data_IF_528885767383
#
_entry.id   IF_528885767383
#
_cell.length_a   1.000
_cell.length_b   1.000
_cell.length_c   1.000
_cell.angle_alpha   90.00
_cell.angle_beta   90.00
_cell.angle_gamma   90.00
#
_symmetry.space_group_name_H-M   'P 1'
#
loop_
_entity.id
_entity.type
_entity.pdbx_description
1 polymer ?
#
# COMPACT_ATOMS: atom_id res chain seq x y z
N UNK A 1 12.10 -12.76 21.15
CA UNK A 1 11.07 -13.24 21.31
C UNK A 1 10.28 -11.98 20.04
N UNK A 2 9.74 -12.75 19.06
CA UNK A 2 9.55 -11.81 17.38
C UNK A 2 8.09 -11.62 17.72
N UNK A 3 7.87 -9.95 17.92
CA UNK A 3 6.35 -9.36 18.10
C UNK A 3 6.12 -9.36 16.95
N UNK A 4 5.83 -10.87 16.33
CA UNK A 4 5.25 -10.69 14.86
C UNK A 4 4.12 -9.82 14.21
N UNK A 5 4.49 -8.89 13.66
CA UNK A 5 3.14 -7.93 13.47
C UNK A 5 1.80 -8.60 13.03
N UNK A 6 0.82 -8.46 13.59
CA UNK A 6 -0.29 -9.35 13.43
C UNK A 6 -1.31 -7.88 13.56
N UNK A 7 -1.96 -7.62 12.20
CA UNK A 7 -2.40 -6.83 11.79
C UNK A 7 -2.02 -6.09 10.34
N UNK A 8 -2.91 -5.62 9.80
CA UNK A 8 -2.93 -4.55 8.38
C UNK A 8 -1.81 -3.83 8.78
N UNK A 9 -1.16 -3.97 7.57
CA UNK A 9 0.46 -2.92 7.70
C UNK A 9 0.16 -1.44 7.06
N UNK A 10 -0.68 -1.63 5.81
CA UNK A 10 -0.86 -0.39 5.25
C UNK A 10 -2.55 -0.24 5.10
N UNK A 11 -3.06 0.25 5.62
CA UNK A 11 -4.70 1.13 5.11
C UNK A 11 -4.62 2.73 4.45
N UNK A 12 -5.02 2.24 3.66
CA UNK A 12 -5.53 3.93 3.15
C UNK A 12 -6.85 4.32 2.33
N UNK A 13 -7.59 5.23 2.94
CA UNK A 13 -8.70 5.64 2.33
C UNK A 13 -8.56 6.88 2.29
N UNK A 14 -9.75 7.45 1.82
CA UNK A 14 -10.07 9.43 2.13
C UNK A 14 -11.65 8.93 3.16
N UNK A 15 -11.75 10.02 3.45
CA UNK A 15 -13.26 10.88 4.29
C UNK A 15 -14.08 10.54 3.55
N UNK A 16 -14.39 11.27 2.35
CA UNK A 16 -14.91 12.02 1.85
C UNK A 16 -14.07 12.26 0.20
N UNK A 17 -15.34 12.02 -1.14
CA UNK A 17 -14.30 12.78 -2.36
C UNK A 17 -14.39 14.17 -2.64
N UNK A 18 -13.61 14.86 -3.17
CA UNK A 18 -14.11 16.40 -3.87
C UNK A 18 -15.07 16.34 -4.95
N UNK A 19 -16.07 17.03 -5.18
CA UNK A 19 -17.36 17.43 -5.81
C UNK A 19 -17.13 16.97 -7.09
N UNK A 20 -18.20 16.06 -7.70
CA UNK A 20 -17.97 15.43 -8.40
C UNK A 20 -17.37 16.27 -9.81
N UNK A 21 -16.13 15.31 -9.90
CA UNK A 21 -14.82 15.69 -11.10
C UNK A 21 -15.40 15.15 -12.37
N UNK A 22 -15.83 15.94 -13.14
CA UNK A 22 -16.67 15.43 -14.44
C UNK A 22 -15.03 15.46 -15.51
N UNK A 23 -14.44 14.46 -15.31
CA UNK A 23 -12.85 14.27 -16.02
C UNK A 23 -13.31 13.28 -17.08
N UNK A 24 -13.92 14.05 -18.28
CA UNK A 24 -14.18 13.03 -19.71
C UNK A 24 -13.84 13.98 -20.36
N UNK A 25 -12.95 13.95 -21.51
CA UNK A 25 -12.68 14.37 -22.60
C UNK A 25 -11.18 13.89 -23.29
N UNK A 26 -11.52 12.63 -23.79
CA UNK A 26 -10.59 12.24 -24.79
C UNK A 26 -11.25 12.32 -26.32
N UNK A 27 -10.92 12.99 -27.43
CA UNK A 27 -11.34 12.98 -28.27
C UNK A 27 -10.31 12.66 -29.48
N UNK A 28 -8.95 12.67 -28.75
CA UNK A 28 -8.03 11.35 -29.79
C UNK A 28 -8.71 9.91 -30.27
N UNK A 29 -8.04 9.96 -31.11
CA UNK A 29 -7.91 8.53 -32.23
C UNK A 29 -6.64 8.55 -31.91
N UNK A 30 -6.16 6.91 -31.54
CA UNK A 30 -5.34 6.02 -30.80
C UNK A 30 -3.79 6.72 -31.49
N UNK A 31 -3.35 7.76 -32.44
CA UNK A 31 -2.56 8.06 -32.86
C UNK A 31 -1.58 9.35 -33.42
N UNK A 32 -2.02 9.67 -32.04
CA UNK A 32 -0.53 10.86 -31.30
C UNK A 32 -0.13 10.19 -30.42
N UNK A 33 1.47 10.30 -29.96
CA UNK A 33 2.16 9.88 -29.18
C UNK A 33 1.90 10.49 -27.83
N UNK A 34 0.78 10.14 -27.03
CA UNK A 34 1.38 10.50 -25.44
C UNK A 34 2.47 10.86 -25.12
N UNK A 35 2.39 12.22 -25.22
CA UNK A 35 3.67 12.82 -24.37
C UNK A 35 4.05 12.27 -22.83
N UNK A 36 5.01 11.59 -22.85
CA UNK A 36 5.38 11.06 -21.65
C UNK A 36 5.57 11.98 -20.36
N UNK A 37 4.83 12.79 -20.50
CA UNK A 37 4.54 13.64 -19.67
C UNK A 37 3.25 14.01 -18.79
N UNK A 38 2.89 13.30 -17.83
CA UNK A 38 1.70 12.40 -17.33
C UNK A 38 0.77 13.78 -16.60
N UNK A 39 2.66 14.64 -15.40
CA UNK A 39 2.07 15.82 -15.34
C UNK A 39 1.02 16.95 -15.63
N UNK A 40 1.24 16.58 -17.02
CA UNK A 40 0.99 18.25 -17.48
C UNK A 40 -0.70 17.95 -18.17
N UNK A 41 -1.19 16.72 -18.38
CA UNK A 41 -1.76 16.34 -19.07
C UNK A 41 -3.12 16.49 -18.44
N UNK A 42 -3.27 16.99 -17.33
CA UNK A 42 -4.75 16.63 -16.40
C UNK A 42 -5.28 18.36 -16.27
N UNK A 43 -4.20 18.84 -16.26
CA UNK A 43 -4.75 20.35 -16.56
C UNK A 43 -4.75 21.04 -17.55
N UNK A 44 -4.32 20.35 -18.46
CA UNK A 44 -4.38 20.55 -20.13
C UNK A 44 -5.85 21.10 -20.69
N UNK A 45 -5.72 21.96 -22.18
CA UNK A 45 -7.22 21.92 -22.81
C UNK A 45 -7.45 20.92 -23.51
N UNK A 46 -8.45 20.44 -23.42
CA UNK A 46 -8.55 19.28 -24.76
C UNK A 46 -8.53 19.75 -26.16
N UNK A 47 -7.95 18.65 -26.77
CA UNK A 47 -7.43 19.19 -28.40
C UNK A 47 -8.83 19.62 -29.29
N UNK A 48 -9.76 19.24 -28.86
CA UNK A 48 -10.91 19.87 -29.96
C UNK A 48 -11.59 20.52 -29.06
N UNK A 49 -12.22 21.93 -29.28
CA UNK A 49 -12.97 22.69 -28.56
C UNK A 49 -14.58 21.91 -28.59
N UNK A 50 -15.44 22.97 -27.62
CA UNK A 50 -16.76 22.55 -27.71
C UNK A 50 -17.33 22.46 -28.94
N UNK A 51 -18.40 21.88 -29.15
CA UNK A 51 -18.79 21.70 -30.43
C UNK A 51 -20.55 22.57 -30.36
N UNK A 52 -20.74 22.90 -29.31
CA UNK A 52 -21.81 24.03 -29.31
C UNK A 52 -21.32 25.53 -29.24
N UNK A 53 -20.29 25.79 -28.67
CA UNK A 53 -20.15 27.03 -28.27
C UNK A 53 -18.62 27.49 -28.89
N UNK A 54 -17.76 26.56 -29.69
CA UNK A 54 -16.55 26.50 -30.15
C UNK A 54 -15.73 27.63 -29.30
N UNK A 55 -15.53 27.11 -27.81
CA UNK A 55 -14.30 27.65 -27.02
C UNK A 55 -13.57 26.05 -26.27
N UNK A 56 -12.64 26.36 -26.31
CA UNK A 56 -11.88 25.75 -25.40
C UNK A 56 -11.89 25.31 -24.01
N UNK A 57 -11.89 23.93 -23.57
CA UNK A 57 -12.01 23.78 -22.37
C UNK A 57 -11.58 22.53 -22.12
N UNK A 58 -10.58 22.57 -20.20
CA UNK A 58 -9.58 21.60 -19.60
C UNK A 58 -10.19 20.34 -19.61
N UNK A 59 -9.69 19.57 -19.66
CA UNK A 59 -9.74 17.41 -19.60
C UNK A 59 -10.51 17.31 -17.84
N UNK A 60 -9.78 18.63 -16.94
CA UNK A 60 -10.47 18.29 -15.65
C UNK A 60 -11.57 19.90 -15.39
N UNK A 61 -12.57 19.19 -14.88
CA UNK A 61 -13.50 20.07 -14.50
C UNK A 61 -14.50 19.95 -12.96
N UNK A 62 -14.67 20.83 -12.82
CA UNK A 62 -15.94 20.11 -11.49
C UNK A 62 -16.69 20.63 -11.53
N UNK A 63 -18.09 19.92 -11.03
CA UNK A 63 -19.56 20.08 -11.26
C UNK A 63 -20.11 21.70 -10.48
N UNK A 64 -19.16 22.02 -9.27
CA UNK A 64 -19.55 23.29 -8.74
C UNK A 64 -18.35 24.16 -8.35
N UNK A 65 -18.08 25.38 -7.52
CA UNK A 65 -17.24 26.10 -7.19
C UNK A 65 -17.04 27.22 -7.86
N UNK A 66 -15.82 27.75 -7.75
CA UNK A 66 -15.32 29.31 -8.14
C UNK A 66 -15.49 29.30 -9.27
N UNK A 67 -14.86 28.61 -10.19
CA UNK A 67 -14.60 28.34 -11.70
C UNK A 67 -15.77 29.28 -12.84
N UNK A 68 -17.22 28.73 -12.21
CA UNK A 68 -17.89 29.74 -13.12
C UNK A 68 -18.28 31.26 -13.20
N UNK A 69 -18.47 31.53 -14.19
CA UNK A 69 -17.98 33.47 -14.56
C UNK A 69 -19.25 34.23 -14.28
N UNK A 70 -19.56 34.38 -13.51
CA UNK A 70 -21.36 34.82 -13.12
C UNK A 70 -21.09 36.32 -14.02
N UNK A 71 -19.89 37.22 -14.04
CA UNK A 71 -20.02 38.36 -14.92
C UNK A 71 -20.47 37.92 -16.92
N UNK A 72 -19.93 36.85 -17.18
CA UNK A 72 -19.93 36.69 -18.92
C UNK A 72 -22.05 35.78 -18.54
N UNK A 73 -22.41 36.08 -19.95
CA UNK A 73 -24.03 35.96 -20.54
C UNK A 73 -24.09 34.00 -20.42
N UNK A 74 -22.90 33.73 -21.09
CA UNK A 74 -22.77 32.36 -21.01
C UNK A 74 -22.44 31.57 -19.74
N UNK A 75 -21.41 32.25 -18.85
CA UNK A 75 -21.61 31.54 -17.38
C UNK A 75 -20.09 30.97 -17.23
N UNK A 76 -19.15 30.98 -18.62
CA UNK A 76 -17.84 30.12 -19.39
C UNK A 76 -16.91 30.99 -20.01
N UNK A 77 -15.90 31.27 -19.41
CA UNK A 77 -14.73 31.71 -20.31
C UNK A 77 -14.00 31.27 -21.42
N UNK A 78 -13.56 32.24 -22.27
CA UNK A 78 -12.54 31.68 -23.41
C UNK A 78 -11.32 31.14 -22.67
N UNK A 79 -11.05 30.11 -23.01
CA UNK A 79 -9.80 29.57 -22.41
C UNK A 79 -8.34 30.09 -23.32
N UNK A 80 -8.87 30.56 -24.81
CA UNK A 80 -7.75 30.66 -25.37
C UNK A 80 -6.56 31.79 -25.03
N UNK A 81 -5.72 31.17 -25.01
CA UNK A 81 -4.15 32.44 -24.08
C UNK A 81 -4.11 32.71 -22.62
N UNK A 82 -5.19 31.35 -22.27
CA UNK A 82 -5.07 31.49 -20.95
C UNK A 82 -3.96 30.52 -20.11
N UNK A 83 -3.36 30.97 -19.41
CA UNK A 83 -2.27 29.65 -19.20
C UNK A 83 -3.16 28.62 -17.49
N UNK A 84 -3.75 27.57 -18.11
CA UNK A 84 -4.40 26.76 -17.39
C UNK A 84 -3.35 26.28 -16.62
N UNK A 85 -2.21 25.80 -16.89
CA UNK A 85 -0.80 25.33 -16.39
C UNK A 85 -0.28 26.21 -14.84
N UNK A 86 -1.12 27.56 -14.82
CA UNK A 86 -0.58 27.94 -13.18
C UNK A 86 -1.12 27.70 -11.82
N UNK A 87 -0.29 27.17 -11.38
CA UNK A 87 -0.78 26.85 -9.93
C UNK A 87 -2.00 27.28 -9.68
N UNK A 88 -2.45 28.54 -9.80
CA UNK A 88 -3.64 29.27 -9.22
C UNK A 88 -5.09 29.23 -9.93
N UNK A 89 -4.49 28.32 -11.25
CA UNK A 89 -5.51 28.17 -12.36
C UNK A 89 -6.84 27.18 -11.78
N UNK A 90 -7.87 28.41 -11.39
CA UNK A 90 -9.30 27.87 -11.05
C UNK A 90 -10.11 26.79 -12.47
N UNK A 91 -9.97 25.52 -12.00
CA UNK A 91 -11.05 25.19 -13.28
C UNK A 91 -12.60 25.33 -13.25
N UNK A 92 -12.68 25.37 -14.67
CA UNK A 92 -14.43 26.01 -14.50
C UNK A 92 -15.21 24.88 -13.81
N UNK A 93 -16.36 25.58 -13.64
CA UNK A 93 -17.18 24.88 -12.78
C UNK A 93 -19.38 24.86 -13.72
N UNK A 94 -19.81 23.94 -13.42
CA UNK A 94 -21.24 23.59 -13.93
C UNK A 94 -22.19 25.15 -12.91
N UNK A 95 -22.06 24.82 -11.85
CA UNK A 95 -23.04 25.24 -10.38
C UNK A 95 -22.32 26.45 -10.07
N UNK A 96 -22.16 27.71 -9.96
CA UNK A 96 -21.37 28.67 -8.87
C UNK A 96 -21.16 28.96 -7.88
N UNK A 97 -20.17 28.30 -7.17
CA UNK A 97 -20.20 28.27 -5.48
C UNK A 97 -19.06 29.03 -4.92
N UNK A 98 -18.64 29.50 -3.94
CA UNK A 98 -17.38 30.20 -3.82
C UNK A 98 -16.45 28.96 -3.13
N UNK A 99 -17.26 27.80 -2.99
CA UNK A 99 -15.97 26.48 -2.63
C UNK A 99 -16.43 25.57 -2.79
N UNK A 100 -15.76 24.83 -3.64
CA UNK A 100 -16.45 23.37 -4.08
C UNK A 100 -17.18 22.79 -2.75
N UNK A 101 -17.87 21.78 -3.19
CA UNK A 101 -18.68 20.67 -2.23
C UNK A 101 -17.59 19.43 -2.00
N UNK A 102 -17.81 18.59 -0.68
CA UNK A 102 -17.43 17.63 -1.47
C UNK A 102 -18.81 16.54 -2.10
N UNK A 103 -18.03 15.28 -2.32
CA UNK A 103 -18.74 14.16 -3.42
C UNK A 103 -19.43 13.25 -2.59
N UNK A 104 -20.14 12.47 -3.11
CA UNK A 104 -21.21 11.25 -2.17
C UNK A 104 -20.84 10.26 -2.85
N UNK A 105 -20.35 10.59 -3.56
CA UNK A 105 -19.40 8.97 -4.59
C UNK A 105 -18.57 8.12 -3.55
N UNK A 106 -18.77 6.55 -3.60
CA UNK A 106 -17.88 5.36 -2.98
C UNK A 106 -16.49 5.88 -3.22
N UNK A 107 -15.71 5.84 -2.25
CA UNK A 107 -14.15 5.74 -2.10
C UNK A 107 -13.45 4.95 -2.21
N UNK A 108 -12.07 4.55 -2.39
CA UNK A 108 -11.50 3.39 -2.63
C UNK A 108 -10.89 2.99 -1.12
N UNK A 109 -10.66 1.70 -0.82
CA UNK A 109 -10.49 1.39 0.37
C UNK A 109 -8.69 0.84 -0.29
N UNK A 110 -8.13 0.65 0.51
CA UNK A 110 -6.19 -0.01 -0.17
C UNK A 110 -6.15 -0.49 1.59
N UNK A 111 -5.61 -2.26 0.67
CA UNK A 111 -5.31 -2.31 2.54
C UNK A 111 -4.15 -3.60 2.17
N UNK A 112 -3.24 -3.63 2.84
CA UNK A 112 -2.06 -4.71 2.82
C UNK A 112 -1.49 -5.19 4.36
N UNK A 113 -1.11 -6.69 4.06
CA UNK A 113 -0.46 -7.12 5.23
C UNK A 113 -1.55 -8.15 5.45
N UNK A 114 -1.36 -8.93 7.21
CA UNK A 114 -2.06 -10.13 7.86
C UNK A 114 -3.37 -9.61 7.30
N UNK A 115 -4.56 -10.36 7.31
CA UNK A 115 -5.95 -9.73 7.38
C UNK A 115 -6.17 -8.77 6.47
N UNK A 116 -5.83 -8.55 5.72
CA UNK A 116 -6.45 -7.36 4.01
C UNK A 116 -7.13 -7.62 3.48
N UNK A 117 -7.61 -9.45 3.45
CA UNK A 117 -8.62 -10.13 3.09
C UNK A 117 -9.86 -9.50 3.07
N UNK A 118 -9.85 -8.60 4.61
CA UNK A 118 -11.01 -8.47 5.39
C UNK A 118 -11.77 -7.22 4.11
N UNK A 119 -10.77 -6.36 3.68
CA UNK A 119 -11.24 -5.13 3.11
C UNK A 119 -11.55 -5.29 1.44
N UNK A 120 -12.59 -6.15 1.14
CA UNK A 120 -13.29 -6.52 0.07
C UNK A 120 -14.54 -6.28 -0.18
N UNK A 121 -15.14 -6.12 -1.46
CA UNK A 121 -16.57 -5.75 -2.16
C UNK A 121 -16.95 -3.83 -1.24
N UNK A 122 -17.75 -3.97 -1.42
CA UNK A 122 -18.39 -2.39 -0.88
C UNK A 122 -18.44 -2.68 0.71
N UNK A 123 -18.38 -1.91 1.31
CA UNK A 123 -17.81 -1.85 2.45
C UNK A 123 -18.76 -0.53 3.02
N UNK A 124 -19.39 -0.06 4.25
CA UNK A 124 -19.32 0.77 5.41
C UNK A 124 -18.51 1.63 5.31
N UNK A 125 -18.01 2.67 5.49
CA UNK A 125 -17.02 3.65 6.46
C UNK A 125 -17.07 3.15 7.66
N UNK A 126 -18.11 2.36 8.54
CA UNK A 126 -18.01 2.30 9.62
C UNK A 126 -17.18 0.75 10.04
N UNK A 127 -17.45 0.36 9.25
CA UNK A 127 -17.00 -0.63 8.91
C UNK A 127 -15.38 -0.90 9.24
N UNK A 128 -14.43 -0.03 8.19
CA UNK A 128 -13.37 0.36 8.20
C UNK A 128 -12.60 0.32 10.20
N UNK A 129 -12.88 0.69 10.81
CA UNK A 129 -12.39 0.99 12.21
C UNK A 129 -12.45 -0.50 12.60
N UNK A 130 -14.05 -0.93 13.11
CA UNK A 130 -14.09 -2.31 13.29
C UNK A 130 -13.51 -3.53 12.81
N UNK A 131 -12.91 -3.58 11.29
CA UNK A 131 -12.00 -4.44 10.37
C UNK A 131 -10.55 -4.06 10.77
N UNK A 132 -10.21 -2.93 11.27
CA UNK A 132 -8.91 -2.82 11.91
C UNK A 132 -8.57 -3.39 13.30
N UNK A 133 -9.68 -2.87 14.13
CA UNK A 133 -9.84 -3.70 15.32
C UNK A 133 -9.21 -5.22 15.28
N UNK A 134 -10.45 -5.67 14.80
CA UNK A 134 -10.68 -7.18 14.71
C UNK A 134 -8.89 -7.82 13.81
N UNK A 135 -8.50 -7.37 13.05
CA UNK A 135 -7.06 -7.77 12.45
C UNK A 135 -5.84 -7.42 13.64
N UNK A 136 -6.25 -6.42 14.33
CA UNK A 136 -5.14 -5.71 15.89
C UNK A 136 -5.47 -6.90 16.50
N UNK A 137 -6.51 -7.56 16.85
CA UNK A 137 -7.35 -8.24 17.93
C UNK A 137 -7.19 -7.34 18.92
N UNK A 138 -8.00 -5.89 19.22
CA UNK A 138 -8.01 -5.55 19.82
C UNK A 138 -9.30 -4.83 20.01
N UNK A 139 -10.46 -4.24 21.10
CA UNK A 139 -11.83 -3.98 21.51
C UNK A 139 -12.13 -5.67 21.48
N UNK A 140 -13.75 -5.53 21.48
CA UNK A 140 -14.66 -6.44 21.89
C UNK A 140 -14.07 -7.60 21.55
N UNK A 141 -14.36 -7.70 20.05
CA UNK A 141 -13.64 -9.02 19.37
C UNK A 141 -12.13 -9.44 19.81
N UNK A 142 -11.67 -9.03 20.38
CA UNK A 142 -10.36 -9.48 20.44
C UNK A 142 -10.32 -11.35 20.75
N UNK A 143 -10.82 -11.53 21.66
CA UNK A 143 -11.24 -13.07 22.18
C UNK A 143 -11.60 -14.46 20.62
N UNK A 144 -12.03 -13.33 19.78
CA UNK A 144 -12.37 -14.14 18.93
C UNK A 144 -11.38 -13.94 17.83
N UNK A 145 -10.52 -12.95 17.45
CA UNK A 145 -9.61 -12.81 16.93
C UNK A 145 -8.55 -13.60 17.37
N UNK A 146 -7.79 -13.69 18.48
CA UNK A 146 -7.29 -14.26 19.29
C UNK A 146 -7.50 -16.13 19.33
N UNK A 147 -8.33 -16.24 18.83
CA UNK A 147 -8.75 -17.78 18.96
C UNK A 147 -8.94 -18.02 17.76
N UNK A 148 -9.00 -17.29 16.80
CA UNK A 148 -8.95 -17.64 15.19
C UNK A 148 -7.50 -17.47 14.80
N UNK A 149 -6.55 -17.01 15.32
CA UNK A 149 -5.25 -16.67 15.09
C UNK A 149 -4.70 -18.32 15.46
N UNK A 150 -4.73 -18.89 16.48
CA UNK A 150 -4.10 -19.60 17.44
C UNK A 150 -4.77 -21.08 16.16
N UNK A 151 -6.04 -21.03 15.78
CA UNK A 151 -6.48 -22.15 15.18
C UNK A 151 -5.63 -22.02 13.51
N UNK A 152 -5.58 -20.96 12.70
CA UNK A 152 -4.91 -20.73 11.94
C UNK A 152 -3.23 -21.31 12.19
N UNK A 153 -2.80 -21.01 13.39
CA UNK A 153 -1.33 -21.50 13.48
C UNK A 153 -1.13 -23.25 13.39
N UNK A 154 -2.41 -23.87 14.02
CA UNK A 154 -2.66 -24.99 14.27
C UNK A 154 -3.12 -25.73 12.94
N UNK A 155 -3.54 -25.58 12.07
CA UNK A 155 -3.55 -25.87 10.75
C UNK A 155 -2.46 -25.75 10.05
N UNK A 156 -1.37 -24.44 9.92
CA UNK A 156 -0.63 -24.32 9.18
C UNK A 156 0.35 -25.69 9.94
N UNK A 157 1.06 -25.42 11.19
CA UNK A 157 1.46 -26.65 11.88
C UNK A 157 0.96 -28.22 11.46
N UNK A 158 0.14 -28.52 10.92
CA UNK A 158 -0.27 -29.42 10.89
C UNK A 158 -0.19 -30.05 9.53
N UNK A 159 0.13 -28.91 8.28
CA UNK A 159 -0.17 -28.58 6.22
C UNK A 159 1.83 -29.01 6.35
N UNK A 160 2.46 -28.06 7.32
CA UNK A 160 4.34 -28.44 7.22
C UNK A 160 4.72 -28.62 8.18
N UNK A 161 5.55 -29.50 8.74
CA UNK A 161 6.05 -30.34 9.35
C UNK A 161 7.05 -29.36 9.24
N UNK A 162 7.27 -27.91 10.31
CA UNK A 162 8.26 -27.23 10.01
C UNK A 162 9.68 -28.11 10.66
N UNK A 163 10.68 -27.76 10.29
CA UNK A 163 11.73 -28.91 10.52
C UNK A 163 11.76 -28.75 12.07
N UNK A 164 11.85 -30.29 12.59
CA UNK A 164 11.74 -30.17 13.90
C UNK A 164 13.57 -30.64 14.15
N UNK A 165 14.03 -29.07 14.80
CA UNK A 165 15.10 -29.02 15.52
C UNK A 165 14.90 -30.00 16.90
N UNK A 166 14.81 -31.50 16.72
CA UNK A 166 14.95 -32.43 17.51
C UNK A 166 16.54 -32.28 18.71
N UNK A 167 15.65 -30.96 19.83
CA UNK A 167 16.52 -31.26 20.95
C UNK A 167 15.83 -31.80 22.00
N UNK A 168 16.25 -33.54 21.24
CA UNK A 168 15.66 -34.60 22.25
C UNK A 168 16.57 -35.87 21.83
N UNK A 169 17.72 -35.81 21.97
CA UNK A 169 18.66 -37.06 22.25
C UNK A 169 19.04 -36.97 23.51
N UNK A 170 18.57 -37.92 24.27
CA UNK A 170 18.76 -37.94 26.10
C UNK A 170 19.13 -39.32 25.24
N UNK A 171 20.58 -39.58 24.41
CA UNK A 171 21.03 -40.51 24.37
C UNK A 171 22.25 -40.49 25.30
N UNK A 172 22.07 -41.23 26.94
CA UNK A 172 23.40 -41.69 27.16
C UNK A 172 24.36 -42.54 26.30
N UNK A 173 25.16 -41.68 26.20
CA UNK A 173 26.41 -42.12 25.65
C UNK A 173 27.11 -42.44 27.28
N UNK A 174 27.04 -44.25 26.62
CA UNK A 174 27.89 -45.44 27.68
C UNK A 174 29.42 -44.52 26.97
N UNK A 175 30.12 -43.95 27.80
CA UNK A 175 31.25 -43.62 27.24
C UNK A 175 32.28 -44.81 27.81
N UNK A 176 32.40 -45.66 26.98
CA UNK A 176 33.43 -46.84 26.80
C UNK A 176 34.74 -46.47 26.76
N UNK A 177 35.26 -46.62 27.94
CA UNK A 177 36.89 -46.14 28.93
C UNK A 177 37.74 -46.42 27.77
N UNK A 178 37.75 -46.39 26.50
CA UNK A 178 38.67 -46.93 25.54
C UNK A 178 39.41 -45.96 25.17
N UNK A 179 38.81 -44.81 24.81
CA UNK A 179 39.14 -43.93 23.83
C UNK A 179 39.82 -42.21 24.56
N UNK A 180 40.30 -42.49 25.66
CA UNK A 180 40.95 -41.58 26.29
C UNK A 180 42.27 -41.46 26.98
N UNK A 181 42.91 -43.01 26.22
CA UNK A 181 44.51 -43.59 26.43
C UNK A 181 45.11 -43.10 25.57
N UNK A 182 44.46 -43.17 24.07
CA UNK A 182 45.32 -42.64 22.33
C UNK A 182 45.31 -40.89 22.50
N UNK A 183 44.91 -40.28 23.07
CA UNK A 183 45.32 -39.29 23.08
C UNK A 183 46.51 -38.34 23.77
N UNK A 184 46.94 -38.97 24.66
CA UNK A 184 47.96 -38.91 25.64
C UNK A 184 48.97 -39.18 25.22
N UNK A 185 49.05 -39.85 24.01
CA UNK A 185 50.35 -41.02 23.87
C UNK A 185 51.30 -40.11 22.22
N UNK A 186 50.77 -39.40 21.66
CA UNK A 186 50.91 -38.48 20.41
C UNK A 186 51.19 -37.08 20.74
N UNK A 187 51.00 -36.99 21.81
CA UNK A 187 51.39 -34.99 22.35
C UNK A 187 52.75 -35.60 23.42
N UNK A 188 53.52 -36.63 23.27
CA UNK A 188 54.28 -36.37 24.31
C UNK A 188 56.12 -37.10 22.77
N UNK A 189 55.46 -37.41 22.24
CA UNK A 189 57.36 -38.03 20.77
C UNK A 189 57.13 -36.92 19.88
N UNK A 190 56.57 -35.87 19.77
CA UNK A 190 56.90 -34.38 18.97
C UNK A 190 58.08 -33.17 19.56
N UNK A 191 57.89 -33.53 21.30
CA UNK A 191 58.51 -32.55 22.33
C UNK A 191 60.30 -32.97 21.93
N UNK A 192 60.89 -34.17 21.90
CA UNK A 192 62.21 -34.38 21.69
C UNK A 192 63.07 -33.63 20.04
N UNK A 193 62.33 -33.68 19.40
CA UNK A 193 62.75 -33.07 17.99
C UNK A 193 62.82 -31.75 17.52
N UNK A 194 62.54 -30.46 18.94
CA UNK A 194 63.03 -29.89 18.38
C UNK A 194 63.58 -29.10 19.42
N UNK A 195 64.90 -29.45 20.21
CA UNK A 195 65.91 -29.12 21.18
C UNK A 195 67.29 -29.36 20.33
N UNK A 196 67.31 -29.14 18.98
CA UNK A 196 69.25 -29.82 18.73
C UNK A 196 69.12 -29.36 17.46
N UNK A 197 69.45 -28.06 17.63
CA UNK A 197 69.76 -26.77 16.81
C UNK A 197 69.92 -25.57 17.30
N UNK A 198 70.66 -25.51 18.85
CA UNK A 198 71.21 -24.45 19.12
C UNK A 198 72.18 -25.23 20.04
N UNK A 199 73.40 -25.46 19.27
CA UNK A 199 74.87 -25.37 20.10
C UNK A 199 75.99 -25.84 18.61
#
# INVERSE_FOLDING_TARGET
>A
MSIGVSGIEYLTTTDLSIGPVLSVGNGTNDHYPVSYDVSNLIQRLDNKPSDVDNMPYTTLLYANGPGYKRDLVTGRENLTGTNTDDKNYVQQSAVPRKWDTHGGEDVPVYAHGPMAHLFRGVIEQTYVPHAMAYAACIGPQRDDCERRRRQAYQRQVIECPSAHRDDSSGQRLLVSSVAFIWCFAWTLVEWWKFRAVLT
#
